data_IF_289006650815
#
_entry.id   IF_289006650815
#
_cell.length_a   1.000
_cell.length_b   1.000
_cell.length_c   1.000
_cell.angle_alpha   90.00
_cell.angle_beta   90.00
_cell.angle_gamma   90.00
#
_symmetry.space_group_name_H-M   'P 1'
#
loop_
_entity.id
_entity.type
_entity.pdbx_description
1 polymer ?
#
# COMPACT_ATOMS: atom_id res chain seq x y z
N UNK A 1 -21.56 7.20 -11.68
CA UNK A 1 -21.45 6.45 -10.65
C UNK A 1 -19.86 5.62 -11.62
N UNK A 2 -18.72 5.91 -11.62
CA UNK A 2 -17.78 5.13 -12.24
C UNK A 2 -17.01 4.40 -11.57
N UNK A 3 -16.91 3.19 -11.20
CA UNK A 3 -15.52 2.07 -10.76
C UNK A 3 -14.95 1.18 -11.47
N UNK A 4 -13.66 1.05 -11.74
CA UNK A 4 -13.32 0.40 -12.00
C UNK A 4 -11.96 -0.34 -11.41
N UNK A 5 -12.06 -1.69 -11.51
CA UNK A 5 -10.84 -2.69 -11.38
C UNK A 5 -9.63 -3.03 -12.12
N UNK A 6 -8.55 -2.85 -11.92
CA UNK A 6 -7.21 -1.99 -12.63
C UNK A 6 -6.20 -3.53 -12.54
N UNK A 7 -6.20 -4.16 -13.49
CA UNK A 7 -4.92 -5.34 -12.67
C UNK A 7 -3.75 -4.37 -12.46
N UNK A 8 -3.28 -5.05 -11.01
CA UNK A 8 -1.49 -4.64 -10.50
C UNK A 8 -1.16 -5.41 -10.06
N UNK A 9 0.36 -4.91 -9.64
CA UNK A 9 1.30 -6.20 -8.76
C UNK A 9 1.79 -6.04 -7.89
N UNK A 10 1.27 -5.67 -6.80
CA UNK A 10 1.41 -4.77 -5.21
C UNK A 10 2.63 -5.65 -4.87
N UNK A 11 3.62 -5.03 -4.73
CA UNK A 11 4.83 -5.57 -4.09
C UNK A 11 4.41 -5.07 -2.55
N UNK A 12 3.98 -4.10 -2.37
CA UNK A 12 3.77 -3.35 -0.74
C UNK A 12 3.10 -2.17 -1.07
N UNK A 13 2.36 -1.81 -0.32
CA UNK A 13 1.51 -0.57 0.41
C UNK A 13 2.38 -0.21 1.64
N UNK A 14 2.90 1.36 1.73
CA UNK A 14 2.94 2.21 2.44
C UNK A 14 2.48 3.37 2.61
N UNK A 15 2.23 3.52 4.17
CA UNK A 15 1.66 4.63 4.66
C UNK A 15 3.24 5.29 5.27
N UNK A 16 3.56 6.85 4.87
CA UNK A 16 4.64 7.46 5.45
C UNK A 16 3.68 8.36 6.75
N UNK A 17 4.21 8.41 7.85
CA UNK A 17 3.16 9.02 9.36
C UNK A 17 4.77 9.83 10.09
N UNK A 18 4.15 10.80 10.18
CA UNK A 18 5.27 11.71 11.52
C UNK A 18 5.15 10.51 12.80
N UNK A 19 3.67 9.68 12.96
CA UNK A 19 3.60 9.25 14.46
C UNK A 19 2.98 7.86 14.53
N UNK A 20 4.28 7.38 14.03
CA UNK A 20 4.12 5.62 13.48
C UNK A 20 3.05 4.64 15.29
N UNK A 21 3.23 5.31 16.33
CA UNK A 21 2.67 4.39 17.34
C UNK A 21 1.23 4.43 17.10
N UNK A 22 0.40 5.66 17.03
CA UNK A 22 -1.19 5.11 16.97
C UNK A 22 -1.84 3.92 15.61
N UNK A 23 -1.00 4.40 14.49
CA UNK A 23 -1.31 3.29 13.68
C UNK A 23 -0.94 2.12 14.03
N UNK A 24 0.21 1.35 14.67
CA UNK A 24 0.62 0.36 14.93
C UNK A 24 -0.45 -0.45 15.81
N UNK A 25 -0.72 0.28 16.93
CA UNK A 25 -2.02 0.37 18.27
C UNK A 25 -3.41 -0.25 17.30
N UNK A 26 -3.24 0.95 16.18
CA UNK A 26 -4.89 0.40 15.84
C UNK A 26 -5.08 -0.83 15.09
N UNK A 27 -3.70 -0.97 13.89
CA UNK A 27 -3.44 -2.55 13.60
C UNK A 27 -3.35 -3.74 14.18
N UNK A 28 -1.96 -3.91 15.40
CA UNK A 28 -2.38 -4.80 16.72
C UNK A 28 -3.41 -5.36 17.25
N UNK A 29 -4.24 -3.98 17.35
CA UNK A 29 -5.49 -3.96 17.92
C UNK A 29 -6.24 -4.66 17.74
N UNK A 30 -6.56 -4.48 15.78
CA UNK A 30 -7.47 -5.53 14.84
C UNK A 30 -6.87 -6.78 14.60
N UNK A 31 -5.96 -7.23 15.32
CA UNK A 31 -5.31 -8.42 15.16
C UNK A 31 -4.62 -8.97 14.11
N UNK A 32 -3.47 -7.46 13.51
CA UNK A 32 -2.55 -7.68 12.53
C UNK A 32 -1.29 -8.06 13.69
N UNK A 33 -0.70 -9.13 13.09
CA UNK A 33 1.09 -9.36 13.38
C UNK A 33 1.83 -8.59 12.96
N UNK A 34 2.88 -7.38 13.91
CA UNK A 34 3.80 -7.43 13.52
C UNK A 34 5.13 -7.92 13.06
N UNK A 35 5.83 -7.70 11.94
CA UNK A 35 7.48 -8.30 11.60
C UNK A 35 8.32 -7.76 12.16
N UNK A 36 8.84 -8.38 13.23
CA UNK A 36 10.18 -8.10 13.44
C UNK A 36 11.34 -7.28 12.44
N UNK A 37 11.08 -5.95 12.13
CA UNK A 37 12.13 -5.59 11.04
C UNK A 37 13.16 -4.44 11.89
N UNK A 38 14.33 -4.84 11.64
CA UNK A 38 15.17 -4.21 12.35
C UNK A 38 15.97 -2.66 11.96
N UNK A 39 15.05 -2.01 11.60
CA UNK A 39 15.00 -0.51 11.62
C UNK A 39 13.95 0.34 12.36
N UNK A 40 14.28 1.27 13.19
CA UNK A 40 13.52 1.91 13.99
C UNK A 40 12.43 3.26 12.98
N UNK A 41 12.44 2.33 11.55
CA UNK A 41 11.59 3.19 10.87
C UNK A 41 10.59 3.26 10.22
N UNK A 42 10.61 1.50 10.26
CA UNK A 42 9.78 0.89 8.95
C UNK A 42 9.21 0.25 10.15
N UNK A 43 7.65 -0.71 10.20
CA UNK A 43 7.29 -2.03 10.54
C UNK A 43 5.95 -2.31 9.89
N UNK A 44 6.68 -3.71 9.72
CA UNK A 44 5.96 -4.38 8.62
C UNK A 44 4.79 -5.47 9.10
N UNK A 45 3.77 -5.80 8.06
CA UNK A 45 2.85 -6.52 8.40
C UNK A 45 2.55 -7.40 7.23
N UNK A 46 3.51 -8.51 7.43
CA UNK A 46 3.40 -9.67 6.10
C UNK A 46 2.37 -10.63 5.79
N UNK A 47 2.15 -10.21 4.59
CA UNK A 47 0.66 -11.05 3.77
C UNK A 47 1.40 -11.64 3.00
N UNK A 48 0.48 -12.97 2.48
CA UNK A 48 1.36 -14.07 1.51
C UNK A 48 1.66 -13.52 0.04
N UNK A 49 1.19 -12.36 -0.26
CA UNK A 49 1.43 -11.34 -1.81
C UNK A 49 2.24 -11.04 -1.71
N UNK A 50 2.54 -9.96 -0.75
CA UNK A 50 2.52 -8.72 -0.10
C UNK A 50 2.83 -8.64 1.49
N UNK A 51 3.31 -7.24 1.75
CA UNK A 51 3.62 -6.51 2.80
C UNK A 51 2.81 -4.88 2.48
N UNK A 52 2.12 -4.68 4.35
CA UNK A 52 1.74 -3.26 4.57
C UNK A 52 2.91 -2.72 5.26
N UNK A 53 3.07 -1.46 5.16
CA UNK A 53 4.24 -1.28 5.86
C UNK A 53 3.74 0.72 6.05
N UNK A 54 4.47 0.46 7.61
CA UNK A 54 3.76 2.03 8.17
C UNK A 54 5.82 2.38 8.37
N UNK A 55 5.73 3.54 7.63
CA UNK A 55 7.07 4.20 7.69
C UNK A 55 7.64 5.28 8.47
N UNK A 56 8.27 5.28 9.31
CA UNK A 56 8.39 6.91 10.08
C UNK A 56 8.94 7.69 9.77
N UNK A 57 8.99 9.28 9.25
CA UNK A 57 10.00 9.89 8.80
C UNK A 57 9.96 11.11 9.76
N UNK A 58 11.12 11.72 10.05
CA UNK A 58 11.65 12.70 10.71
C UNK A 58 11.79 14.09 9.54
N UNK A 59 11.05 15.06 9.84
CA UNK A 59 11.44 16.49 9.14
C UNK A 59 12.94 16.54 8.69
N UNK A 60 13.48 15.97 9.56
CA UNK A 60 15.37 16.31 8.99
C UNK A 60 16.17 14.67 8.03
N UNK A 61 14.91 13.88 7.65
CA UNK A 61 15.50 12.99 7.39
C UNK A 61 15.96 12.98 6.19
N UNK A 62 16.66 12.41 5.25
CA UNK A 62 17.08 12.80 3.56
C UNK A 62 15.73 11.99 3.04
N UNK A 63 14.87 11.42 3.55
CA UNK A 63 13.25 11.22 2.30
C UNK A 63 12.56 12.13 1.97
N UNK A 64 13.30 13.37 1.28
CA UNK A 64 13.44 15.08 0.63
C UNK A 64 11.93 14.50 0.01
N UNK A 65 12.12 12.85 -0.78
CA UNK A 65 10.95 13.13 -1.89
C UNK A 65 9.37 12.38 -1.24
N UNK A 66 9.82 11.92 0.02
CA UNK A 66 8.28 11.80 0.10
C UNK A 66 7.48 13.43 1.19
N UNK A 67 8.44 13.85 1.13
CA UNK A 67 8.25 15.46 1.59
C UNK A 67 7.90 16.83 0.88
N UNK A 68 8.20 16.47 -0.79
CA UNK A 68 8.14 17.11 -2.09
C UNK A 68 7.08 16.93 -2.19
N UNK A 69 5.87 15.97 -1.84
CA UNK A 69 4.24 15.67 -2.85
C UNK A 69 3.07 16.17 -1.73
N UNK A 70 4.32 16.52 -0.48
CA UNK A 70 3.15 17.45 0.50
C UNK A 70 3.35 18.65 1.27
N UNK A 71 2.82 19.55 0.86
CA UNK A 71 2.90 20.87 1.89
C UNK A 71 2.88 20.63 3.68
N UNK A 72 3.82 21.05 3.31
CA UNK A 72 4.47 20.76 5.18
C UNK A 72 4.08 21.75 5.67
N UNK A 73 2.64 22.80 5.94
CA UNK A 73 1.57 22.64 6.70
C UNK A 73 0.71 21.58 6.85
N UNK A 74 1.09 20.58 6.01
CA UNK A 74 -0.03 19.38 6.27
C UNK A 74 0.37 17.94 7.18
N UNK A 75 1.78 17.96 6.74
CA UNK A 75 2.76 16.68 7.59
C UNK A 75 2.34 16.33 8.96
N UNK A 76 1.54 16.95 9.97
CA UNK A 76 0.67 16.66 10.61
C UNK A 76 -0.35 15.78 10.80
N UNK A 77 -0.99 15.76 9.47
CA UNK A 77 -1.87 15.07 9.29
C UNK A 77 -2.30 14.24 7.83
N UNK A 78 -1.10 14.44 7.59
CA UNK A 78 -1.38 13.72 5.71
C UNK A 78 -0.67 12.25 5.99
N UNK A 79 -0.69 11.40 5.64
CA UNK A 79 0.03 9.98 5.22
C UNK A 79 0.34 10.30 3.74
N UNK A 80 1.46 10.25 3.47
CA UNK A 80 2.10 9.92 2.27
C UNK A 80 1.88 8.90 1.61
N UNK A 81 1.61 8.30 0.52
CA UNK A 81 1.52 7.12 0.21
C UNK A 81 2.67 6.38 -0.78
N UNK A 82 2.80 5.15 -0.22
CA UNK A 82 3.75 4.33 -1.74
C UNK A 82 3.00 3.33 -1.95
N UNK A 83 2.83 3.40 -3.51
CA UNK A 83 2.71 2.26 -4.05
C UNK A 83 3.79 1.29 -4.74
N UNK A 84 4.03 0.39 -4.35
CA UNK A 84 5.44 -0.14 -4.87
C UNK A 84 4.42 -1.27 -5.75
N UNK A 85 5.34 -1.27 -6.83
CA UNK A 85 4.95 -2.71 -8.00
C UNK A 85 6.43 -3.76 -7.97
N UNK A 86 5.64 -5.00 -7.82
CA UNK A 86 6.86 -5.97 -7.66
C UNK A 86 7.58 -6.30 -9.10
N UNK A 87 8.66 -6.38 -8.80
CA UNK A 87 9.55 -6.57 -10.31
C UNK A 87 10.47 -8.22 -10.08
N UNK A 88 10.58 -8.37 -10.66
CA UNK A 88 11.61 -9.65 -10.74
C UNK A 88 13.10 -9.24 -11.13
N UNK A 89 13.36 -8.27 -12.35
CA UNK A 89 14.80 -7.62 -12.29
C UNK A 89 14.29 -6.56 -12.17
N UNK A 90 14.82 -5.39 -11.67
CA UNK A 90 15.13 -3.86 -11.98
C UNK A 90 15.37 -3.32 -13.16
N UNK A 91 16.50 -4.07 -13.95
CA UNK A 91 17.22 -3.41 -15.18
C UNK A 91 15.88 -3.67 -16.24
N UNK A 92 15.48 -4.44 -16.51
CA UNK A 92 14.37 -4.79 -17.44
C UNK A 92 12.76 -4.16 -17.10
N UNK A 93 12.79 -3.91 -16.17
CA UNK A 93 11.36 -3.65 -15.39
C UNK A 93 11.65 -1.97 -15.83
N UNK A 94 12.55 -1.21 -15.42
CA UNK A 94 12.80 0.44 -15.87
C UNK A 94 12.81 0.67 -17.37
N UNK A 95 13.81 -0.29 -17.98
CA UNK A 95 13.61 -0.24 -19.12
C UNK A 95 12.14 -0.27 -19.84
N UNK A 96 11.78 -1.33 -19.43
CA UNK A 96 10.23 -1.16 -20.03
C UNK A 96 8.81 0.27 -19.83
N UNK A 97 9.35 0.39 -18.51
CA UNK A 97 9.00 1.73 -18.15
C UNK A 97 9.27 2.85 -18.81
N UNK A 98 10.72 2.88 -19.28
CA UNK A 98 11.28 4.32 -20.29
C UNK A 98 10.46 4.05 -22.12
N UNK A 99 10.77 2.67 -22.57
CA UNK A 99 10.38 2.85 -23.44
C UNK A 99 8.57 2.46 -23.58
N UNK A 100 7.70 2.75 -22.73
CA UNK A 100 6.37 3.17 -22.73
C UNK A 100 6.12 4.26 -22.15
N UNK A 101 7.92 5.14 -22.13
CA UNK A 101 7.38 6.96 -22.15
C UNK A 101 6.73 7.01 -20.74
N UNK A 102 7.20 6.72 -19.93
CA UNK A 102 7.15 6.90 -18.18
C UNK A 102 8.14 7.72 -18.26
N UNK A 103 8.46 8.66 -18.11
CA UNK A 103 8.89 10.05 -17.28
C UNK A 103 9.28 10.46 -16.08
N UNK A 104 10.41 10.80 -15.53
CA UNK A 104 11.13 10.73 -14.73
C UNK A 104 11.43 9.65 -13.07
N UNK A 105 11.53 8.49 -13.75
CA UNK A 105 12.28 7.18 -13.45
C UNK A 105 13.39 7.36 -12.82
N UNK A 106 13.88 6.99 -11.72
CA UNK A 106 15.01 7.24 -11.05
C UNK A 106 16.02 6.03 -10.98
N UNK A 107 17.12 6.53 -10.95
CA UNK A 107 18.44 5.36 -10.80
C UNK A 107 17.65 4.37 -9.64
N UNK A 108 18.44 3.02 -10.36
CA UNK A 108 18.24 2.01 -9.44
C UNK A 108 18.87 2.11 -8.04
N UNK A 109 18.34 1.70 -7.18
CA UNK A 109 19.34 2.24 -5.90
C UNK A 109 20.21 0.95 -5.63
N UNK A 110 21.67 0.88 -4.99
CA UNK A 110 22.39 0.23 -4.85
C UNK A 110 21.43 -0.94 -4.10
N UNK A 111 21.85 -2.60 -4.30
CA UNK A 111 21.33 -3.64 -3.44
C UNK A 111 21.28 -2.94 -1.85
N UNK A 112 19.88 -3.04 -1.22
CA UNK A 112 19.94 -3.09 0.14
C UNK A 112 19.92 -4.17 0.62
N UNK A 113 21.05 -4.82 1.69
CA UNK A 113 20.43 -6.38 2.43
C UNK A 113 20.72 -5.98 3.80
N UNK A 114 20.22 -6.79 4.43
CA UNK A 114 19.82 -6.29 6.17
C UNK A 114 19.29 -8.07 6.43
N UNK A 115 20.61 -8.32 7.72
CA UNK A 115 20.27 -9.41 8.71
C UNK A 115 18.56 -9.01 8.81
N UNK A 116 17.99 -10.27 8.82
CA UNK A 116 17.24 -9.89 9.61
C UNK A 116 16.35 -11.50 10.39
N UNK A 117 15.91 -11.25 11.41
CA UNK A 117 14.88 -12.57 12.34
C UNK A 117 14.40 -12.48 12.14
N UNK A 118 13.29 -13.79 11.84
CA UNK A 118 11.72 -14.04 12.09
C UNK A 118 11.69 -15.16 13.28
N UNK A 119 11.24 -15.13 14.47
CA UNK A 119 11.19 -16.11 15.33
C UNK A 119 12.48 -16.11 15.63
N UNK A 120 12.70 -17.83 15.53
CA UNK A 120 14.15 -18.71 15.48
C UNK A 120 14.94 -18.54 14.37
N UNK A 121 14.37 -17.64 13.55
CA UNK A 121 15.28 -17.98 12.18
C UNK A 121 16.17 -16.85 11.46
N UNK A 122 17.20 -17.03 11.39
CA UNK A 122 17.90 -15.88 11.36
C UNK A 122 18.36 -16.33 9.31
N UNK A 123 18.45 -14.54 8.73
CA UNK A 123 18.69 -14.83 7.24
C UNK A 123 19.09 -13.80 6.63
N UNK A 124 19.21 -13.59 5.53
CA UNK A 124 19.38 -12.11 4.94
C UNK A 124 18.09 -11.76 3.75
N UNK A 125 18.08 -10.43 4.29
CA UNK A 125 16.89 -10.17 3.41
C UNK A 125 17.28 -8.59 2.28
N UNK A 126 16.84 -8.73 1.19
CA UNK A 126 17.67 -7.86 0.43
C UNK A 126 16.53 -7.53 -0.58
N UNK A 127 16.46 -5.95 -1.16
CA UNK A 127 16.22 -5.87 -2.38
C UNK A 127 16.44 -4.92 -2.92
N UNK A 128 16.39 -4.11 -4.47
CA UNK A 128 16.51 -3.49 -4.82
C UNK A 128 15.09 -2.57 -5.16
N UNK A 129 15.41 -1.38 -5.61
CA UNK A 129 14.03 -0.25 -5.93
C UNK A 129 14.65 0.69 -7.06
N UNK A 130 13.68 0.89 -7.18
CA UNK A 130 13.78 2.45 -8.01
C UNK A 130 12.22 3.06 -7.91
N UNK A 131 12.24 4.31 -7.96
CA UNK A 131 11.05 5.28 -8.21
C UNK A 131 10.51 5.80 -9.18
N UNK A 132 9.26 6.17 -9.71
CA UNK A 132 8.71 6.90 -10.35
C UNK A 132 8.36 7.95 -9.96
N UNK A 133 9.05 9.49 -10.21
CA UNK A 133 8.83 10.76 -9.57
C UNK A 133 7.81 11.44 -10.01
N UNK A 134 6.67 12.57 -9.21
CA UNK A 134 5.64 12.96 -10.18
C UNK A 134 4.81 12.55 -11.11
N UNK A 135 4.41 10.81 -11.46
CA UNK A 135 3.92 10.52 -11.74
C UNK A 135 2.51 11.13 -11.98
N UNK A 136 1.89 11.70 -13.25
CA UNK A 136 0.90 11.94 -13.09
C UNK A 136 -0.14 10.95 -13.14
N UNK A 137 -1.76 11.29 -13.23
CA UNK A 137 -2.55 12.19 -11.89
C UNK A 137 -2.04 11.86 -10.72
N UNK A 138 -1.04 10.84 -10.19
CA UNK A 138 -0.85 10.59 -8.94
C UNK A 138 0.20 11.49 -8.32
N UNK A 139 0.33 12.54 -8.09
CA UNK A 139 1.28 13.24 -7.52
C UNK A 139 1.66 13.33 -6.19
N UNK A 140 0.30 12.85 -5.16
CA UNK A 140 0.48 12.47 -4.08
C UNK A 140 0.81 10.91 -3.65
N UNK A 141 0.98 9.68 -4.54
CA UNK A 141 1.65 8.71 -4.25
C UNK A 141 2.93 8.63 -5.21
N UNK A 142 3.73 7.97 -4.43
CA UNK A 142 4.76 7.54 -4.60
C UNK A 142 5.14 6.14 -5.25
N UNK A 143 5.08 5.82 -6.62
CA UNK A 143 5.28 4.72 -7.51
C UNK A 143 6.87 4.49 -7.07
N UNK A 144 7.04 3.47 -6.68
CA UNK A 144 8.07 2.28 -6.49
C UNK A 144 8.35 1.24 -7.46
N UNK A 145 9.19 0.25 -7.66
CA UNK A 145 9.40 -0.49 -8.38
C UNK A 145 10.56 -1.73 -7.40
N UNK A 146 9.97 -2.29 -6.99
CA UNK A 146 11.07 -3.44 -5.52
C UNK A 146 11.34 -4.87 -6.10
N UNK A 147 12.24 -4.88 -6.50
CA UNK A 147 12.94 -6.62 -6.46
C UNK A 147 13.68 -7.25 -5.24
N UNK A 148 12.64 -7.98 -4.97
CA UNK A 148 13.49 -9.23 -3.85
C UNK A 148 14.76 -9.45 -4.13
N UNK A 149 15.89 -9.70 -3.27
CA UNK A 149 16.88 -10.83 -4.02
C UNK A 149 16.93 -11.87 -3.04
N UNK A 150 16.21 -12.00 -1.79
CA UNK A 150 16.37 -13.31 -1.30
C UNK A 150 14.72 -13.72 -1.58
N UNK A 151 14.13 -14.41 -2.22
CA UNK A 151 12.70 -14.83 -2.53
C UNK A 151 12.83 -15.56 -1.43
N UNK A 152 13.55 -16.51 -1.15
CA UNK A 152 13.09 -17.55 0.44
C UNK A 152 12.71 -17.28 1.42
N UNK A 153 13.33 -15.58 2.21
CA UNK A 153 12.67 -14.76 3.27
C UNK A 153 11.45 -14.10 3.29
N UNK A 154 11.40 -13.48 2.44
CA UNK A 154 9.72 -12.95 1.62
C UNK A 154 8.39 -13.74 1.39
N UNK A 155 8.65 -14.37 0.84
CA UNK A 155 7.59 -15.75 0.48
C UNK A 155 7.74 -17.01 1.31
N UNK A 156 8.25 -17.40 1.90
CA UNK A 156 8.16 -18.56 3.10
C UNK A 156 7.52 -18.18 4.47
N UNK A 157 7.43 -17.13 4.39
CA UNK A 157 6.76 -16.18 5.56
C UNK A 157 5.53 -16.49 6.18
N UNK A 158 4.87 -17.01 4.64
CA UNK A 158 3.22 -17.19 5.03
C UNK A 158 3.03 -18.16 6.25
N UNK A 159 3.55 -18.69 6.56
CA UNK A 159 3.11 -19.72 7.75
C UNK A 159 3.54 -18.90 9.44
N UNK A 160 5.14 -18.13 9.56
CA UNK A 160 5.52 -17.48 10.54
C UNK A 160 4.77 -16.60 11.82
N UNK A 161 4.33 -15.79 10.75
CA UNK A 161 3.35 -14.69 11.07
C UNK A 161 2.06 -14.56 11.11
N UNK A 162 1.31 -15.65 11.41
CA UNK A 162 -0.22 -15.95 10.94
C UNK A 162 -0.86 -14.60 11.90
N UNK A 163 -1.66 -13.58 11.19
CA UNK A 163 -2.17 -12.40 11.67
C UNK A 163 -3.35 -13.11 12.52
N UNK A 164 -3.92 -12.47 13.62
CA UNK A 164 -4.82 -13.57 14.24
C UNK A 164 -6.09 -13.42 13.73
N UNK A 165 -6.61 -11.89 12.82
CA UNK A 165 -7.66 -11.52 12.85
C UNK A 165 -7.65 -12.49 10.71
N UNK A 166 -6.40 -13.21 10.96
CA UNK A 166 -6.84 -14.26 9.96
C UNK A 166 -6.70 -13.74 8.25
N UNK A 167 -6.14 -12.28 8.33
CA UNK A 167 -5.59 -11.61 7.37
C UNK A 167 -4.68 -12.05 6.41
N UNK A 168 -4.67 -12.67 5.06
CA UNK A 168 -4.06 -13.44 4.28
C UNK A 168 -3.35 -12.52 3.32
N UNK A 169 -3.74 -11.69 2.20
CA UNK A 169 -3.19 -11.38 1.53
C UNK A 169 -3.92 -9.73 1.15
N UNK A 170 -3.16 -8.50 0.76
CA UNK A 170 -3.24 -7.47 0.08
C UNK A 170 -4.92 -7.66 -1.09
N UNK A 171 -5.99 -7.29 -0.73
CA UNK A 171 -6.64 -8.03 -1.83
C UNK A 171 -7.23 -6.78 -3.18
N UNK A 172 -6.79 -5.55 -2.59
CA UNK A 172 -7.06 -4.42 -3.37
C UNK A 172 -6.58 -2.71 -2.89
N UNK A 173 -6.37 -2.09 -3.37
CA UNK A 173 -6.16 -0.77 -2.69
C UNK A 173 -7.28 0.14 -3.69
N UNK A 174 -7.81 0.79 -2.92
CA UNK A 174 -8.84 1.69 -3.69
C UNK A 174 -8.46 3.11 -3.65
N UNK A 175 -7.89 3.67 -4.94
CA UNK A 175 -7.89 5.43 -5.25
C UNK A 175 -9.30 5.78 -5.44
N UNK A 176 -9.41 7.22 -4.96
CA UNK A 176 -10.29 8.13 -5.71
C UNK A 176 -10.07 9.11 -6.49
N UNK A 177 -11.44 9.40 -7.29
CA UNK A 177 -10.59 10.53 -8.26
C UNK A 177 -11.81 11.51 -8.08
N UNK A 178 -11.91 12.69 -8.33
CA UNK A 178 -12.53 13.82 -7.85
C UNK A 178 -13.19 14.72 -9.02
N UNK A 179 -13.17 14.01 -10.24
CA UNK A 179 -13.41 13.85 -11.37
C UNK A 179 -13.72 13.30 -12.56
N UNK A 180 -14.57 13.46 -13.37
CA UNK A 180 -14.40 12.36 -14.21
C UNK A 180 -13.15 12.47 -15.46
N UNK A 181 -12.60 13.47 -15.49
CA UNK A 181 -11.26 13.87 -15.91
C UNK A 181 -10.11 13.27 -15.41
N UNK A 182 -9.83 13.26 -14.32
CA UNK A 182 -9.15 12.50 -13.38
C UNK A 182 -9.24 10.86 -12.74
N UNK A 183 -10.23 10.80 -13.45
CA UNK A 183 -10.79 9.27 -13.39
C UNK A 183 -10.30 8.74 -14.43
N UNK A 184 -10.47 9.18 -16.03
CA UNK A 184 -9.94 8.46 -16.67
C UNK A 184 -8.30 8.48 -17.12
N UNK A 185 -7.73 10.26 -16.85
CA UNK A 185 -6.56 9.90 -16.23
C UNK A 185 -5.50 8.84 -15.46
N UNK A 186 -6.32 8.32 -14.49
CA UNK A 186 -5.81 7.41 -13.29
C UNK A 186 -5.89 6.14 -14.49
N UNK A 187 -7.21 6.19 -14.67
CA UNK A 187 -6.80 4.92 -15.33
C UNK A 187 -6.21 4.61 -16.65
N UNK A 188 -5.85 5.47 -17.09
CA UNK A 188 -4.88 5.63 -18.35
C UNK A 188 -3.48 5.19 -17.73
N UNK A 189 -3.27 6.23 -16.72
CA UNK A 189 -1.77 5.70 -16.23
C UNK A 189 -1.45 4.21 -15.37
N UNK A 190 -2.46 4.23 -14.50
CA UNK A 190 -2.16 2.22 -14.25
C UNK A 190 -2.54 1.63 -15.37
N UNK A 191 -2.99 1.53 -16.01
CA UNK A 191 -3.23 0.70 -17.01
C UNK A 191 -1.85 0.71 -18.09
N UNK A 192 -1.20 1.88 -18.40
CA UNK A 192 0.05 2.39 -18.52
C UNK A 192 1.24 1.65 -18.19
N UNK A 193 1.26 1.71 -16.57
CA UNK A 193 2.44 1.27 -15.54
C UNK A 193 1.95 -0.63 -15.76
N UNK A 194 0.65 -0.80 -15.62
CA UNK A 194 1.11 -2.47 -15.89
C UNK A 194 1.56 -2.93 -16.77
N UNK A 195 0.72 -2.43 -17.96
CA UNK A 195 1.22 -2.88 -19.52
C UNK A 195 2.25 -3.28 -19.78
N UNK A 196 3.73 -1.83 -18.92
CA UNK A 196 4.63 -1.69 -19.28
C UNK A 196 5.42 -2.65 -18.29
N UNK A 197 4.88 -3.04 -17.17
CA UNK A 197 5.57 -3.81 -15.87
C UNK A 197 5.53 -5.57 -15.92
N UNK A 198 4.10 -5.53 -16.66
CA UNK A 198 3.47 -7.06 -16.58
C UNK A 198 4.22 -8.43 -17.07
N UNK A 199 5.55 -7.88 -17.91
CA UNK A 199 5.96 -9.05 -17.96
C UNK A 199 8.02 -9.22 -17.36
N UNK A 200 7.22 -7.96 -16.70
CA UNK A 200 8.96 -8.09 -15.85
C UNK A 200 8.42 -8.37 -14.55
N UNK A 201 7.17 -8.50 -14.16
CA UNK A 201 6.44 -8.77 -12.89
C UNK A 201 6.59 -10.33 -12.77
N UNK A 202 6.72 -10.85 -11.45
CA UNK A 202 6.32 -11.94 -11.14
C UNK A 202 4.94 -12.39 -11.28
N UNK A 203 4.42 -12.97 -12.04
CA UNK A 203 3.26 -13.11 -12.37
C UNK A 203 2.91 -14.84 -11.54
N UNK A 204 3.22 -15.27 -11.01
CA UNK A 204 3.43 -16.24 -10.34
C UNK A 204 2.43 -16.02 -9.11
N UNK A 205 1.94 -15.00 -8.69
CA UNK A 205 1.10 -14.12 -7.76
C UNK A 205 -0.02 -13.91 -8.02
N UNK A 206 -1.20 -14.29 -7.91
CA UNK A 206 -2.29 -13.48 -8.42
C UNK A 206 -2.41 -12.04 -8.23
N UNK A 207 -3.10 -11.55 -9.59
CA UNK A 207 -2.90 -10.16 -9.80
C UNK A 207 -3.71 -9.45 -8.88
N UNK A 208 -3.05 -8.84 -7.91
CA UNK A 208 -4.17 -7.85 -7.06
C UNK A 208 -5.10 -6.75 -8.22
N UNK A 209 -5.49 -6.38 -7.45
CA UNK A 209 -6.21 -5.10 -7.90
C UNK A 209 -6.27 -3.21 -7.56
N UNK A 210 -5.55 -2.69 -8.77
CA UNK A 210 -5.67 -0.99 -7.89
C UNK A 210 -7.73 -1.00 -8.44
N UNK A 211 -8.27 -0.90 -7.47
CA UNK A 211 -9.91 -0.45 -7.36
C UNK A 211 -9.92 1.84 -7.51
N UNK A 212 -10.32 2.15 -8.73
CA UNK A 212 -10.97 3.33 -8.71
C UNK A 212 -12.05 3.74 -8.57
N UNK A 213 -12.14 4.68 -8.14
CA UNK A 213 -13.57 4.91 -7.62
C UNK A 213 -13.84 6.68 -8.22
N UNK A 214 -15.10 6.83 -8.85
CA UNK A 214 -15.22 8.43 -8.52
C UNK A 214 -16.06 8.78 -7.22
N UNK A 215 -16.61 10.04 -7.13
CA UNK A 215 -17.57 10.61 -5.68
C UNK A 215 -18.73 9.69 -5.88
N UNK A 216 -19.38 9.46 -6.32
CA UNK A 216 -20.68 8.82 -6.51
C UNK A 216 -20.69 6.94 -5.89
N UNK A 217 -19.72 6.68 -6.36
CA UNK A 217 -18.91 4.85 -6.37
C UNK A 217 -18.67 4.77 -5.01
N UNK A 218 -17.56 6.16 -4.43
CA UNK A 218 -17.32 6.14 -3.32
C UNK A 218 -18.24 6.55 -1.61
N UNK A 219 -19.12 7.31 -2.63
CA UNK A 219 -19.99 7.55 -1.03
C UNK A 219 -20.89 6.72 -1.31
N UNK A 220 -21.50 5.63 -2.30
CA UNK A 220 -22.40 4.52 -2.18
C UNK A 220 -21.42 3.53 -1.51
N UNK A 221 -19.79 3.11 -1.60
CA UNK A 221 -19.49 2.37 -1.23
C UNK A 221 -18.93 2.51 0.05
N UNK A 222 -18.86 3.27 0.80
CA UNK A 222 -18.24 3.96 2.03
C UNK A 222 -19.04 4.85 3.03
N UNK A 223 -20.20 5.02 2.04
CA UNK A 223 -21.31 5.69 3.25
C UNK A 223 -21.21 6.85 3.55
N UNK A 224 -20.36 7.62 3.45
CA UNK A 224 -20.15 8.99 3.50
C UNK A 224 -19.16 9.74 2.65
N UNK A 225 -18.76 11.30 2.91
CA UNK A 225 -18.28 11.89 1.91
C UNK A 225 -17.04 12.04 2.05
N UNK A 226 -16.23 12.31 0.39
CA UNK A 226 -14.67 12.08 0.86
C UNK A 226 -14.20 12.88 1.47
N UNK A 227 -12.95 12.42 2.36
CA UNK A 227 -12.47 13.71 2.93
C UNK A 227 -11.23 14.57 1.75
N UNK A 228 -11.76 15.51 2.11
CA UNK A 228 -11.24 16.81 1.01
C UNK A 228 -9.85 17.49 2.15
N UNK A 229 -8.52 16.60 2.14
CA UNK A 229 -7.61 17.21 2.63
C UNK A 229 -6.62 18.06 1.45
N UNK A 230 -7.22 18.29 0.30
CA UNK A 230 -6.50 18.44 -0.43
C UNK A 230 -5.57 17.67 -1.53
N UNK A 231 -5.23 16.16 -1.37
CA UNK A 231 -4.76 15.33 -2.28
C UNK A 231 -5.78 14.76 -3.30
N UNK A 232 -4.59 14.79 -4.68
CA UNK A 232 -4.85 14.61 -5.86
C UNK A 232 -5.37 12.87 -5.82
N UNK A 233 -6.18 12.21 -6.28
CA UNK A 233 -6.41 11.05 -6.11
C UNK A 233 -5.81 10.28 -4.95
N UNK A 234 -6.06 10.52 -3.36
CA UNK A 234 -5.66 9.97 -2.41
C UNK A 234 -5.82 8.38 -2.54
N UNK A 235 -5.34 7.34 -1.75
CA UNK A 235 -5.83 6.19 -1.36
C UNK A 235 -6.68 6.24 -0.39
N UNK A 236 -7.91 5.48 -0.58
CA UNK A 236 -9.00 5.79 0.25
C UNK A 236 -9.66 4.61 1.26
N UNK A 237 -9.06 3.44 0.57
CA UNK A 237 -9.03 2.34 1.61
C UNK A 237 -8.12 1.31 1.06
N UNK A 238 -7.54 0.08 1.90
CA UNK A 238 -6.87 -0.86 1.58
C UNK A 238 -7.93 -1.98 2.36
N UNK A 239 -7.78 -3.40 1.56
CA UNK A 239 -8.66 -4.44 1.20
C UNK A 239 -7.98 -5.50 2.08
N UNK A 240 -7.99 -6.27 2.48
CA UNK A 240 -7.11 -7.70 3.24
C UNK A 240 -8.54 -8.83 3.13
N UNK A 241 -7.90 -9.95 2.52
CA UNK A 241 -8.61 -11.06 2.55
C UNK A 241 -8.14 -12.36 3.03
N UNK A 242 -9.18 -13.33 3.89
CA UNK A 242 -8.80 -14.42 4.28
C UNK A 242 -9.02 -14.06 5.94
N UNK A 243 -10.12 -13.15 5.76
CA UNK A 243 -9.98 -12.45 7.54
C UNK A 243 -11.21 -13.56 8.49
N UNK A 244 -10.98 -13.31 9.19
CA UNK A 244 -11.81 -14.22 10.67
C UNK A 244 -12.68 -13.03 10.82
N UNK A 245 -13.93 -12.66 10.30
CA UNK A 245 -14.68 -11.09 10.45
C UNK A 245 -15.50 -11.06 11.74
N UNK A 246 -16.04 -11.91 12.11
CA UNK A 246 -16.78 -11.72 13.23
C UNK A 246 -15.13 -11.71 14.81
N UNK A 247 -14.26 -11.91 14.22
CA UNK A 247 -13.09 -11.96 15.02
C UNK A 247 -12.89 -9.88 14.53
N UNK A 248 -12.97 -9.79 13.99
CA UNK A 248 -12.45 -8.22 13.53
C UNK A 248 -13.40 -7.31 14.09
N UNK A 249 -14.99 -7.64 13.63
CA UNK A 249 -15.92 -6.78 13.82
C UNK A 249 -16.23 -6.78 15.94
N UNK A 250 -15.89 -7.78 16.36
CA UNK A 250 -15.55 -8.06 17.69
C UNK A 250 -14.32 -6.65 17.73
N UNK A 251 -13.40 -6.90 17.33
CA UNK A 251 -11.95 -6.00 17.80
C UNK A 251 -12.27 -4.48 17.88
N UNK A 252 -12.95 -4.03 16.66
CA UNK A 252 -13.58 -2.91 16.42
C UNK A 252 -15.02 -1.94 17.44
N UNK A 253 -15.08 -3.40 17.31
CA UNK A 253 -16.32 -2.58 18.63
C UNK A 253 -15.77 -2.62 20.22
N UNK A 254 -14.75 -3.57 20.70
CA UNK A 254 -14.10 -3.36 22.04
C UNK A 254 -13.31 -1.95 21.89
N UNK A 255 -12.57 -1.55 20.07
CA UNK A 255 -11.65 -0.64 20.47
C UNK A 255 -12.44 1.46 20.23
N UNK A 256 -13.74 0.96 20.20
CA UNK A 256 -14.41 1.90 20.25
C UNK A 256 -14.58 2.22 18.74
N UNK A 257 -14.12 1.49 17.59
CA UNK A 257 -13.81 1.95 16.27
C UNK A 257 -15.40 2.15 15.38
N UNK A 258 -14.98 3.27 14.52
CA UNK A 258 -16.45 3.14 13.48
C UNK A 258 -16.25 2.15 12.73
N UNK A 259 -16.98 1.45 12.57
CA UNK A 259 -17.35 0.11 11.14
C UNK A 259 -18.70 0.36 10.97
N UNK A 260 -18.70 -0.78 9.82
CA UNK A 260 -20.14 -1.17 9.19
C UNK A 260 -19.48 -2.33 8.13
N UNK A 261 -20.96 -3.39 7.99
CA UNK A 261 -20.67 -4.07 7.43
C UNK A 261 -21.49 -4.22 6.03
N UNK A 262 -21.35 -4.39 4.87
CA UNK A 262 -21.34 -4.65 3.58
C UNK A 262 -21.42 -5.60 2.80
N UNK A 263 -22.33 -6.70 1.81
CA UNK A 263 -21.46 -7.18 1.07
C UNK A 263 -20.85 -8.11 1.18
N UNK A 264 -21.17 -8.62 2.86
CA UNK A 264 -20.23 -9.76 3.29
C UNK A 264 -19.16 -9.09 4.03
N UNK A 265 -18.62 -8.17 3.81
CA UNK A 265 -17.52 -6.91 3.98
C UNK A 265 -17.25 -6.63 5.74
N UNK A 266 -16.35 -6.13 6.31
CA UNK A 266 -16.16 -5.09 7.26
C UNK A 266 -15.35 -4.30 6.61
N UNK A 267 -16.17 -3.00 7.03
CA UNK A 267 -15.56 -2.01 6.37
C UNK A 267 -15.23 -0.93 8.36
N UNK A 268 -14.20 -0.73 8.74
CA UNK A 268 -13.36 -0.22 9.65
C UNK A 268 -12.70 1.64 9.23
N UNK A 269 -13.52 2.27 9.69
CA UNK A 269 -13.10 3.55 9.83
C UNK A 269 -11.77 4.33 10.50
N UNK A 270 -10.52 3.84 9.85
CA UNK A 270 -9.33 4.49 9.78
C UNK A 270 -8.50 5.26 9.49
N UNK A 271 -9.27 6.66 9.00
CA UNK A 271 -9.21 8.00 8.31
C UNK A 271 -9.07 8.63 9.30
N UNK A 272 -9.36 9.03 10.56
CA UNK A 272 -8.32 9.81 11.45
C UNK A 272 -7.44 9.90 11.83
N UNK A 273 -6.58 8.01 11.96
CA UNK A 273 -5.88 7.75 12.11
C UNK A 273 -4.51 7.47 10.80
N UNK A 274 -5.16 6.48 9.73
CA UNK A 274 -4.08 6.52 8.89
C UNK A 274 -4.65 7.13 7.01
N UNK A 275 -5.52 7.98 7.44
CA UNK A 275 -6.21 8.63 6.07
C UNK A 275 -7.49 7.52 5.24
N UNK A 276 -7.54 6.33 5.59
CA UNK A 276 -8.25 5.35 4.50
C UNK A 276 -9.20 4.73 5.82
N UNK A 277 -9.94 3.66 4.67
CA UNK A 277 -10.53 2.52 5.56
C UNK A 277 -9.86 1.28 5.92
N UNK A 278 -10.28 0.27 7.02
CA UNK A 278 -9.56 -0.70 6.18
C UNK A 278 -10.62 -1.63 5.89
N UNK A 279 -10.27 -2.81 4.86
CA UNK A 279 -11.67 -3.41 4.37
C UNK A 279 -11.35 -4.97 4.55
N UNK A 280 -12.29 -5.73 4.88
CA UNK A 280 -11.78 -7.34 5.78
C UNK A 280 -12.58 -8.07 4.69
N UNK A 281 -12.04 -9.19 4.26
CA UNK A 281 -13.21 -9.98 3.20
C UNK A 281 -12.76 -11.12 3.81
N UNK A 282 -13.91 -11.78 3.80
CA UNK A 282 -13.52 -13.40 4.42
C UNK A 282 -12.50 -14.42 3.88
#
# INVERSE_FOLDING_TARGET
MLEKKLPFCIDHFSIATTHRSRPIDLLTGLGFTTADCYTDRTVHFILENSYFELCTYTLNSTITWLTQSVPATNLPKVHSYRLSVKGTDPNPMRNALIEAGIEKIGEINNPFRQHVRYGDKEGEAGYQTFFIQDYEPFTDILFGCTTHLTKELVVKNETKFPHINGAKRLAYITGYADSAERFEQAENAITKLYNAAKDATDTGYNLDTYQLVDHDAYVAEFGCEPRNDGLKLPVVAAAFSGCHLGFVEKRAYDMNLQYFKKDGKIYVDCRRIMGLFLVFLP
#
